data_IF_714086394589
#
_entry.id   IF_714086394589
#
_cell.length_a   1.000
_cell.length_b   1.000
_cell.length_c   1.000
_cell.angle_alpha   90.00
_cell.angle_beta   90.00
_cell.angle_gamma   90.00
#
_symmetry.space_group_name_H-M   'P 1'
#
loop_
_entity.id
_entity.type
_entity.pdbx_description
1 polymer ?
#
# COMPACT_ATOMS: atom_id res chain seq x y z
N UNK A 1 32.27 -14.67 14.64
CA UNK A 1 31.52 -15.63 14.80
C UNK A 1 30.22 -15.13 14.73
N UNK A 2 29.39 -15.92 13.98
CA UNK A 2 27.80 -15.53 13.72
C UNK A 2 26.80 -15.99 15.34
N UNK A 3 26.53 -15.39 16.25
CA UNK A 3 25.52 -15.32 17.41
C UNK A 3 24.57 -16.48 17.14
N UNK A 4 24.51 -17.99 18.16
CA UNK A 4 23.44 -18.66 17.98
C UNK A 4 22.74 -18.81 19.02
N UNK A 5 21.36 -18.24 18.59
CA UNK A 5 20.34 -18.25 19.27
C UNK A 5 20.63 -20.30 19.39
N UNK A 6 20.15 -20.00 21.06
CA UNK A 6 20.11 -20.97 22.49
C UNK A 6 18.99 -21.48 22.54
N UNK A 7 17.83 -20.61 23.02
CA UNK A 7 16.56 -20.23 23.78
C UNK A 7 15.21 -19.36 22.48
N UNK A 8 14.64 -19.35 22.80
CA UNK A 8 13.37 -18.46 22.70
C UNK A 8 12.19 -18.62 24.19
N UNK A 9 12.08 -17.08 24.25
CA UNK A 9 11.41 -16.97 25.41
C UNK A 9 10.06 -16.58 25.15
N UNK A 10 8.90 -17.12 25.62
CA UNK A 10 7.49 -17.41 25.13
C UNK A 10 6.33 -17.75 25.72
N UNK A 11 5.66 -16.14 26.31
CA UNK A 11 4.64 -16.67 27.17
C UNK A 11 3.28 -17.18 27.10
N UNK A 12 4.02 -18.33 27.33
CA UNK A 12 2.53 -19.51 27.16
C UNK A 12 1.39 -19.01 27.63
N UNK A 13 0.79 -18.60 28.23
CA UNK A 13 -0.35 -18.14 29.06
C UNK A 13 -1.01 -16.63 28.51
N UNK A 14 0.03 -16.14 27.87
CA UNK A 14 -0.94 -14.85 26.72
C UNK A 14 -1.68 -15.27 26.24
N UNK A 15 -2.98 -14.97 25.70
CA UNK A 15 -3.66 -15.30 24.79
C UNK A 15 -3.40 -14.38 23.34
N UNK A 16 -4.02 -14.95 22.04
CA UNK A 16 -4.14 -14.62 20.64
C UNK A 16 -4.72 -13.18 20.96
N UNK A 17 -4.66 -12.17 20.13
CA UNK A 17 -5.09 -10.85 20.32
C UNK A 17 -5.55 -10.56 18.75
N UNK A 18 -6.74 -10.12 18.48
CA UNK A 18 -7.07 -10.07 17.21
C UNK A 18 -6.91 -8.76 16.71
N UNK A 19 -6.19 -8.84 15.52
CA UNK A 19 -5.07 -7.87 14.77
C UNK A 19 -6.60 -7.06 13.74
N UNK A 20 -7.44 -7.88 13.55
CA UNK A 20 -8.59 -7.65 12.62
C UNK A 20 -9.56 -6.39 12.82
N UNK A 21 -9.50 -6.03 14.48
CA UNK A 21 -10.38 -5.51 15.08
C UNK A 21 -9.69 -3.95 16.07
N UNK A 22 -9.51 -2.93 15.82
CA UNK A 22 -9.08 -1.60 16.10
C UNK A 22 -9.50 -1.71 17.94
N UNK A 23 -8.50 -1.16 18.42
CA UNK A 23 -8.71 -1.35 19.87
C UNK A 23 -7.50 -1.65 20.57
N UNK A 24 -7.25 -1.06 21.74
CA UNK A 24 -6.44 -1.60 22.98
C UNK A 24 -6.53 -3.02 23.17
N UNK A 25 -6.10 -3.83 23.46
CA UNK A 25 -5.96 -4.97 24.77
C UNK A 25 -4.53 -5.07 25.58
N UNK A 26 -5.27 -5.20 26.69
CA UNK A 26 -4.72 -4.73 28.12
C UNK A 26 -4.25 -6.69 28.75
N UNK A 27 -3.13 -6.80 29.13
CA UNK A 27 -3.02 -7.85 29.83
C UNK A 27 -2.24 -7.81 31.01
N UNK A 28 -3.13 -7.41 32.16
CA UNK A 28 -2.29 -6.91 33.60
C UNK A 28 -0.89 -7.87 34.07
N UNK A 29 -1.69 -9.26 33.87
CA UNK A 29 -0.96 -10.36 34.50
C UNK A 29 0.62 -10.55 33.77
N UNK A 30 1.15 -9.58 32.94
CA UNK A 30 2.43 -9.68 32.02
C UNK A 30 2.53 -7.74 31.63
N UNK A 31 1.91 -7.07 32.66
CA UNK A 31 2.00 -5.62 32.54
C UNK A 31 2.41 -5.10 31.06
N UNK A 32 1.51 -5.91 30.11
CA UNK A 32 1.81 -5.95 28.55
C UNK A 32 0.16 -5.21 27.75
N UNK A 33 0.70 -4.62 27.15
CA UNK A 33 -0.79 -4.07 26.31
C UNK A 33 -0.53 -4.12 24.41
N UNK A 34 -1.53 -4.44 23.36
CA UNK A 34 -1.28 -4.29 22.35
C UNK A 34 -2.61 -3.38 22.04
N UNK A 35 -2.29 -2.55 20.96
CA UNK A 35 -2.85 -1.50 20.23
C UNK A 35 -3.10 -1.70 19.22
N UNK A 36 -4.50 -2.07 18.45
CA UNK A 36 -4.71 -2.25 16.83
C UNK A 36 -5.16 -1.31 16.34
N UNK A 37 -4.63 -0.27 15.21
CA UNK A 37 -4.29 1.04 15.27
C UNK A 37 -4.81 1.08 13.60
N UNK A 38 -5.79 2.10 13.20
CA UNK A 38 -6.15 2.31 11.68
C UNK A 38 -4.40 2.62 11.37
N UNK A 39 -4.13 1.55 10.29
CA UNK A 39 -2.54 1.70 9.14
C UNK A 39 -2.94 2.89 8.64
N UNK A 40 -4.37 3.59 8.01
CA UNK A 40 -4.08 4.53 7.16
C UNK A 40 -4.19 5.95 7.45
N UNK A 41 -5.04 6.17 8.61
CA UNK A 41 -5.34 7.48 9.36
C UNK A 41 -4.03 8.34 9.15
N UNK A 42 -3.53 8.38 9.99
CA UNK A 42 -1.85 9.24 10.35
C UNK A 42 -1.40 9.59 8.82
N UNK A 43 -0.85 8.80 8.08
CA UNK A 43 -0.10 8.79 6.83
C UNK A 43 -1.05 9.50 5.63
N UNK A 44 -2.19 9.33 5.65
CA UNK A 44 -3.32 10.23 4.82
C UNK A 44 -3.48 11.59 5.33
N UNK A 45 -3.36 11.93 6.74
CA UNK A 45 -3.69 12.99 7.30
C UNK A 45 -1.98 13.80 7.23
N UNK A 46 -1.13 13.14 7.46
CA UNK A 46 0.63 13.78 7.24
C UNK A 46 0.59 14.74 5.53
N UNK A 47 0.05 13.35 4.58
CA UNK A 47 0.16 13.48 3.23
C UNK A 47 -0.30 14.90 2.94
N UNK A 48 -1.99 15.12 3.96
CA UNK A 48 -2.80 16.08 3.61
C UNK A 48 -1.97 17.59 4.20
N UNK A 49 -1.50 17.15 5.17
CA UNK A 49 -0.34 18.19 5.36
C UNK A 49 0.77 18.71 4.86
N UNK A 50 1.34 17.51 4.46
CA UNK A 50 2.57 18.00 2.92
C UNK A 50 2.41 18.73 1.92
N UNK A 51 1.46 18.63 1.22
CA UNK A 51 0.57 18.56 0.02
C UNK A 51 -0.62 19.49 0.14
N UNK A 52 -0.31 20.16 -1.26
CA UNK A 52 -1.95 20.90 -1.15
C UNK A 52 -2.52 19.51 -2.32
N UNK A 53 -3.67 19.62 -0.89
CA UNK A 53 -4.50 18.49 -1.72
C UNK A 53 -5.49 19.10 -2.61
N UNK A 54 -5.97 20.37 -2.68
CA UNK A 54 -6.83 20.71 -3.38
C UNK A 54 -6.57 21.85 -4.98
N UNK A 55 -4.82 21.40 -4.66
CA UNK A 55 -4.53 21.87 -5.89
C UNK A 55 -4.07 20.12 -6.99
N UNK A 56 -4.27 19.20 -6.29
CA UNK A 56 -4.27 18.29 -6.76
C UNK A 56 -5.41 17.38 -7.08
N UNK A 57 -6.04 17.86 -6.02
CA UNK A 57 -7.50 17.43 -6.47
C UNK A 57 -7.96 18.14 -7.80
N UNK A 58 -7.91 19.80 -8.21
CA UNK A 58 -7.74 20.35 -9.77
C UNK A 58 -7.21 19.69 -10.17
N UNK A 59 -6.31 19.32 -10.31
CA UNK A 59 -5.64 18.90 -11.76
C UNK A 59 -6.37 17.08 -11.71
N UNK A 60 -6.57 16.05 -11.13
CA UNK A 60 -7.01 14.93 -11.46
C UNK A 60 -8.73 14.65 -11.50
N UNK A 61 -8.80 16.28 -11.55
CA UNK A 61 -10.23 15.95 -11.75
C UNK A 61 -10.73 16.71 -13.14
N UNK A 62 -9.42 17.03 -13.90
CA UNK A 62 -10.11 17.77 -15.25
C UNK A 62 -9.83 16.16 -16.35
N UNK A 63 -11.02 16.67 -17.31
CA UNK A 63 -11.41 15.86 -18.22
C UNK A 63 -9.95 14.90 -19.34
N UNK A 64 -9.21 16.30 -19.30
CA UNK A 64 -8.24 15.79 -19.97
C UNK A 64 -6.41 14.99 -19.50
N UNK A 65 -6.98 15.16 -17.79
CA UNK A 65 -6.36 14.35 -17.18
C UNK A 65 -6.42 13.01 -17.00
N UNK A 66 -5.46 11.94 -16.87
CA UNK A 66 -5.73 10.31 -17.17
C UNK A 66 -4.58 9.93 -15.90
N UNK A 67 -4.94 9.12 -14.60
CA UNK A 67 -3.93 8.41 -13.98
C UNK A 67 -4.44 7.18 -14.27
N UNK A 68 -2.80 6.46 -13.96
CA UNK A 68 -2.90 4.91 -13.91
C UNK A 68 -1.98 4.58 -12.47
N UNK A 69 -2.75 4.19 -11.34
CA UNK A 69 -1.84 3.63 -10.20
C UNK A 69 -2.02 2.21 -10.37
N UNK A 70 -0.58 1.73 -10.13
CA UNK A 70 -0.53 0.02 -9.66
C UNK A 70 0.29 -0.35 -8.32
N UNK A 71 -0.53 -1.13 -7.80
CA UNK A 71 0.17 -1.56 -6.29
C UNK A 71 0.54 -2.76 -6.34
N UNK A 72 0.59 -3.33 -7.43
CA UNK A 72 1.19 -4.78 -7.57
C UNK A 72 0.66 -5.92 -6.46
N UNK A 73 -0.47 -5.82 -6.02
CA UNK A 73 -0.48 -6.38 -4.74
C UNK A 73 -0.48 -6.30 -3.51
N UNK A 74 0.81 -5.00 -3.66
CA UNK A 74 1.29 -5.04 -2.60
C UNK A 74 0.65 -4.31 -1.48
N UNK A 75 1.17 -3.99 -0.10
CA UNK A 75 0.84 -3.20 1.20
C UNK A 75 0.29 -1.55 0.61
N UNK A 76 1.09 -1.00 -0.20
CA UNK A 76 0.72 0.63 -0.97
C UNK A 76 -1.06 0.51 -1.06
N UNK A 77 -1.52 -0.32 -2.04
CA UNK A 77 -2.63 -0.69 -2.49
C UNK A 77 -4.15 0.07 -1.39
N UNK A 78 -4.04 -0.08 0.08
CA UNK A 78 -5.27 0.66 0.97
C UNK A 78 -4.52 2.14 0.92
N UNK A 79 -3.60 2.45 0.66
CA UNK A 79 -2.91 3.37 0.64
C UNK A 79 -3.48 4.53 -0.36
N UNK A 80 -3.46 3.69 -1.80
CA UNK A 80 -3.87 4.23 -2.89
C UNK A 80 -5.31 4.59 -2.88
N UNK A 81 -6.13 3.83 -2.15
CA UNK A 81 -7.57 3.47 -2.41
C UNK A 81 -8.09 5.49 -1.47
N UNK A 82 -7.56 4.99 -0.03
CA UNK A 82 -7.59 5.99 1.04
C UNK A 82 -7.12 7.33 0.30
N UNK A 83 -5.83 7.60 -0.28
CA UNK A 83 -4.99 8.88 -1.17
C UNK A 83 -6.27 9.10 -2.35
N UNK A 84 -5.99 8.62 -3.43
CA UNK A 84 -6.23 9.03 -4.62
C UNK A 84 -7.98 8.91 -4.77
N UNK A 85 -8.65 7.84 -4.09
CA UNK A 85 -10.08 7.38 -4.20
C UNK A 85 -10.69 8.30 -3.41
N UNK A 86 -10.09 8.12 -2.17
CA UNK A 86 -11.41 8.70 -0.62
C UNK A 86 -11.02 10.53 -0.74
N UNK A 87 -9.62 10.67 -0.84
CA UNK A 87 -9.15 12.20 -0.60
C UNK A 87 -9.20 12.90 -1.90
N UNK A 88 -8.46 12.29 -2.91
CA UNK A 88 -8.24 12.98 -4.08
C UNK A 88 -9.58 13.05 -5.31
N UNK A 89 -10.41 11.90 -4.89
CA UNK A 89 -11.53 11.73 -6.27
C UNK A 89 -11.07 11.13 -6.99
N UNK A 90 -10.07 10.39 -7.57
CA UNK A 90 -9.69 9.70 -8.63
C UNK A 90 -10.85 8.41 -9.05
N UNK A 91 -11.29 7.90 -9.96
CA UNK A 91 -11.74 7.26 -9.80
C UNK A 91 -11.21 5.54 -9.54
N UNK A 92 -11.88 4.60 -9.35
CA UNK A 92 -11.23 3.58 -8.94
C UNK A 92 -10.80 2.99 -9.88
N UNK A 93 -11.70 2.92 -11.16
CA UNK A 93 -10.81 2.13 -12.35
C UNK A 93 -10.12 2.94 -13.13
N UNK A 94 -9.25 3.39 -12.09
CA UNK A 94 -7.52 3.68 -12.47
C UNK A 94 -6.58 3.46 -11.83
N UNK A 95 -7.06 2.29 -10.47
CA UNK A 95 -6.46 2.58 -9.37
C UNK A 95 -6.45 0.84 -9.72
N UNK A 96 -5.39 0.21 -9.79
CA UNK A 96 -4.69 -1.42 -10.49
C UNK A 96 -4.11 -1.67 -8.72
N UNK A 97 -4.89 -3.31 -8.84
CA UNK A 97 -4.24 -4.44 -8.02
C UNK A 97 -4.16 -3.43 -6.55
N UNK A 98 -4.69 -2.52 -5.98
CA UNK A 98 -5.57 -2.21 -4.75
C UNK A 98 -5.46 -3.18 -3.27
N UNK A 99 -5.66 -4.71 -3.91
CA UNK A 99 -5.73 -5.68 -2.71
C UNK A 99 -4.53 -6.42 -2.47
N UNK A 100 -4.04 -6.37 -1.04
CA UNK A 100 -3.15 -7.11 -1.11
C UNK A 100 -3.20 -8.73 -1.05
N UNK A 101 -2.54 -8.97 -1.87
CA UNK A 101 -2.19 -10.51 -1.18
C UNK A 101 -0.46 -11.38 -0.61
N UNK A 102 -0.97 -12.12 -0.43
CA UNK A 102 0.55 -12.88 0.13
C UNK A 102 1.69 -13.29 -1.24
N UNK A 103 1.38 -13.41 -1.81
CA UNK A 103 2.11 -13.89 -3.06
C UNK A 103 1.59 -12.78 -4.14
N UNK A 104 1.37 -11.51 -4.17
CA UNK A 104 1.47 -10.45 -5.07
C UNK A 104 0.51 -10.59 -6.22
N UNK A 105 -0.23 -11.82 -6.34
CA UNK A 105 -1.05 -11.95 -7.09
C UNK A 105 0.16 -12.83 -8.60
N UNK A 106 0.80 -13.36 -8.20
CA UNK A 106 2.11 -13.84 -9.05
C UNK A 106 2.91 -12.87 -9.33
N UNK A 107 2.91 -11.38 -9.31
CA UNK A 107 3.97 -10.39 -10.04
C UNK A 107 5.15 -10.71 -9.06
N UNK A 108 5.85 -9.80 -9.79
CA UNK A 108 7.25 -9.62 -8.66
C UNK A 108 6.91 -7.82 -8.29
N UNK A 109 6.93 -8.08 -7.03
CA UNK A 109 6.93 -6.76 -6.69
C UNK A 109 8.06 -5.51 -6.15
N UNK A 110 8.46 -5.25 -7.26
CA UNK A 110 9.79 -4.58 -7.78
C UNK A 110 9.80 -3.35 -8.98
N UNK A 111 8.91 -2.14 -8.66
CA UNK A 111 8.93 -1.31 -9.81
C UNK A 111 10.33 -1.26 -10.90
N UNK A 112 10.75 -1.78 -11.50
CA UNK A 112 11.03 -2.10 -12.96
C UNK A 112 10.88 -2.21 -14.01
N UNK A 113 11.78 -1.89 -15.27
CA UNK A 113 11.19 -2.10 -16.90
C UNK A 113 10.60 -3.62 -17.28
N UNK A 114 10.98 -4.62 -16.32
CA UNK A 114 11.20 -5.83 -16.41
C UNK A 114 9.68 -6.37 -15.74
N UNK A 115 9.46 -6.23 -14.56
CA UNK A 115 8.58 -6.58 -13.54
C UNK A 115 7.31 -5.85 -13.50
N UNK A 116 7.16 -4.28 -14.06
CA UNK A 116 6.27 -3.50 -13.70
C UNK A 116 5.99 -3.30 -15.42
N UNK A 117 5.99 -4.22 -16.24
CA UNK A 117 5.98 -4.28 -17.98
C UNK A 117 4.34 -4.30 -17.98
N UNK A 118 3.20 -4.21 -17.29
CA UNK A 118 2.00 -4.14 -17.39
C UNK A 118 1.46 -2.09 -17.15
N UNK A 119 2.59 -1.87 -15.96
CA UNK A 119 2.46 -0.53 -16.56
C UNK A 119 3.35 0.20 -17.25
N UNK A 120 4.62 -0.45 -17.49
CA UNK A 120 5.56 -0.10 -18.66
C UNK A 120 4.53 0.25 -20.27
N UNK A 121 3.95 -1.28 -20.25
CA UNK A 121 3.06 -1.46 -21.45
C UNK A 121 1.90 -0.59 -21.84
N UNK A 122 1.10 -0.03 -20.69
CA UNK A 122 0.05 1.09 -20.39
C UNK A 122 0.45 2.49 -20.88
N UNK A 123 1.91 2.91 -20.26
CA UNK A 123 2.12 3.97 -20.58
C UNK A 123 2.99 3.93 -21.87
N UNK A 124 2.78 2.74 -22.87
CA UNK A 124 3.43 3.31 -24.29
C UNK A 124 4.89 2.70 -24.63
N UNK A 125 5.24 2.12 -23.80
CA UNK A 125 6.36 1.75 -23.89
C UNK A 125 6.77 0.22 -23.76
N UNK A 126 7.93 -0.48 -24.33
CA UNK A 126 9.04 -1.81 -24.06
C UNK A 126 9.52 -1.81 -23.22
N UNK A 127 9.39 -3.22 -22.74
CA UNK A 127 10.24 -3.76 -21.30
C UNK A 127 11.42 -3.06 -21.30
N UNK A 128 12.67 -2.75 -22.74
CA UNK A 128 14.31 -1.74 -23.03
C UNK A 128 13.55 -0.57 -22.97
N UNK A 129 12.85 0.19 -22.44
CA UNK A 129 12.61 1.40 -22.31
C UNK A 129 12.27 2.17 -23.49
N UNK A 130 12.46 1.69 -24.67
CA UNK A 130 11.68 2.55 -25.94
C UNK A 130 10.38 2.54 -26.34
N UNK A 131 10.13 3.31 -27.17
CA UNK A 131 8.73 3.57 -27.39
C UNK A 131 7.90 2.23 -27.87
N UNK A 132 6.37 1.66 -27.95
CA UNK A 132 6.21 0.65 -28.50
C UNK A 132 5.34 1.40 -29.57
N UNK A 133 5.62 1.19 -30.76
CA UNK A 133 5.10 1.29 -32.05
C UNK A 133 3.85 0.71 -32.19
N UNK A 134 3.27 0.18 -31.62
CA UNK A 134 1.66 -0.89 -32.11
C UNK A 134 0.08 0.04 -31.27
N UNK A 135 1.10 1.25 -30.73
CA UNK A 135 0.25 1.60 -29.69
C UNK A 135 0.61 2.92 -30.16
#
# INVERSE_FOLDING_TARGET
ETVKITHIKMAATLPEVDIHTLGTYTFDDYNFQVEVVDSLADYAAYMQEVFDFEAIKALVQRLDFKVHVDSLHGVSGPYVDRIFHECLGVPKASLFRTNVLPDFGGCHPDPNLTYAADLVHVMGLLPDGNANPAM
#
